data_IF_585432784231
#
_entry.id   IF_585432784231
#
_cell.length_a   1.000
_cell.length_b   1.000
_cell.length_c   1.000
_cell.angle_alpha   90.00
_cell.angle_beta   90.00
_cell.angle_gamma   90.00
#
_symmetry.space_group_name_H-M   'P 1'
#
loop_
_entity.id
_entity.type
_entity.pdbx_description
1 polymer ?
#
# COMPACT_ATOMS: atom_id res chain seq x y z
N UNK A 1 10.80 -8.08 27.59
CA UNK A 1 12.15 -8.35 26.21
C UNK A 1 11.16 -8.49 25.02
N UNK A 2 12.38 -8.35 24.38
CA UNK A 2 11.58 -8.18 22.83
C UNK A 2 12.16 -9.69 22.13
N UNK A 3 11.58 -10.62 21.75
CA UNK A 3 11.76 -12.09 21.42
C UNK A 3 12.12 -11.89 20.22
N UNK A 4 11.67 -10.68 19.15
CA UNK A 4 11.35 -10.87 18.10
C UNK A 4 12.83 -10.03 17.46
N UNK A 5 14.04 -10.73 16.45
CA UNK A 5 15.07 -10.65 16.31
C UNK A 5 14.83 -8.86 15.41
N UNK A 6 13.67 -8.80 14.08
CA UNK A 6 13.78 -7.75 13.86
C UNK A 6 13.27 -6.21 14.43
N UNK A 7 12.34 -6.92 15.49
CA UNK A 7 11.94 -5.47 16.10
C UNK A 7 13.12 -5.31 17.32
N UNK A 8 14.23 -6.30 17.33
CA UNK A 8 15.53 -5.37 18.28
C UNK A 8 16.26 -4.72 17.08
N UNK A 9 16.82 -4.95 16.00
CA UNK A 9 16.84 -4.31 15.08
C UNK A 9 16.43 -3.15 14.67
N UNK A 10 15.57 -2.79 14.69
CA UNK A 10 14.49 -1.70 14.36
C UNK A 10 14.76 -0.82 15.29
N UNK A 11 14.46 -1.41 16.65
CA UNK A 11 14.41 -0.53 17.77
C UNK A 11 16.08 -0.03 18.14
N UNK A 12 17.18 -0.65 17.50
CA UNK A 12 18.40 -0.13 17.84
C UNK A 12 18.49 0.85 16.72
N UNK A 13 18.02 1.30 15.95
CA UNK A 13 18.34 2.40 14.95
C UNK A 13 18.14 3.68 16.15
N UNK A 14 17.24 3.70 16.46
CA UNK A 14 16.91 4.76 17.45
C UNK A 14 17.19 5.29 18.93
N UNK A 15 17.36 3.71 19.74
CA UNK A 15 17.87 3.45 20.77
C UNK A 15 16.52 4.00 21.43
N UNK A 16 15.91 4.38 21.86
CA UNK A 16 14.85 5.04 22.52
C UNK A 16 14.57 6.49 22.27
N UNK A 17 15.74 6.83 21.62
CA UNK A 17 16.00 8.63 21.62
C UNK A 17 15.40 9.76 20.46
N UNK A 18 14.27 10.03 20.78
CA UNK A 18 13.65 11.05 19.79
C UNK A 18 14.55 11.84 18.93
N UNK A 19 15.60 12.11 19.30
CA UNK A 19 16.43 12.93 18.39
C UNK A 19 17.09 12.11 17.82
N UNK A 20 16.82 10.55 17.57
CA UNK A 20 17.95 10.00 16.48
C UNK A 20 16.76 8.81 15.32
N UNK A 21 15.95 9.81 14.93
CA UNK A 21 14.72 9.23 13.89
C UNK A 21 14.62 9.10 12.66
N UNK A 22 15.24 10.04 12.00
CA UNK A 22 15.65 10.20 10.97
C UNK A 22 16.78 8.72 10.22
N UNK A 23 17.00 7.98 9.54
CA UNK A 23 17.65 6.36 9.43
C UNK A 23 18.73 7.02 8.27
N UNK A 24 17.78 7.56 6.97
CA UNK A 24 18.37 7.90 6.21
C UNK A 24 17.28 9.30 5.08
N UNK A 25 17.48 9.45 4.39
CA UNK A 25 16.88 10.67 3.29
C UNK A 25 15.27 9.79 3.17
N UNK A 26 14.50 10.59 3.81
CA UNK A 26 12.64 9.78 3.63
C UNK A 26 12.26 8.79 3.94
N UNK A 27 13.38 7.81 5.12
CA UNK A 27 13.46 6.88 6.17
C UNK A 27 13.16 7.10 7.31
N UNK A 28 12.04 7.33 8.01
CA UNK A 28 11.95 7.48 9.24
C UNK A 28 11.24 6.33 10.47
N UNK A 29 12.31 6.64 11.43
CA UNK A 29 12.06 5.52 12.43
C UNK A 29 11.40 5.63 13.49
N UNK A 30 10.49 6.62 13.57
CA UNK A 30 9.77 7.29 14.87
C UNK A 30 8.47 6.52 14.89
N UNK A 31 8.08 5.84 14.15
CA UNK A 31 6.52 4.84 14.04
C UNK A 31 7.24 3.70 15.34
N UNK A 32 8.38 3.20 15.14
CA UNK A 32 9.06 2.30 16.33
C UNK A 32 9.25 2.82 17.74
N UNK A 33 9.04 4.20 17.98
CA UNK A 33 8.69 4.45 19.49
C UNK A 33 7.30 4.22 20.21
N UNK A 34 6.16 3.56 19.46
CA UNK A 34 5.10 3.79 19.78
C UNK A 34 4.00 1.96 19.14
N UNK A 35 4.42 1.59 18.39
CA UNK A 35 3.69 0.89 18.07
C UNK A 35 4.79 -0.29 18.13
N UNK A 36 4.37 -1.30 18.59
CA UNK A 36 5.12 -2.91 18.37
C UNK A 36 5.68 -3.46 17.24
N UNK A 37 6.74 -4.37 16.86
CA UNK A 37 6.98 -4.98 16.01
C UNK A 37 8.10 -3.92 15.19
N UNK A 38 8.97 -4.30 13.66
CA UNK A 38 9.74 -4.02 13.39
C UNK A 38 9.30 -2.89 12.24
N UNK A 39 9.20 -1.76 12.59
CA UNK A 39 8.58 -0.62 11.29
C UNK A 39 9.14 0.88 11.23
N UNK A 40 10.02 0.97 10.60
CA UNK A 40 10.36 2.23 9.71
C UNK A 40 9.11 2.91 8.95
N UNK A 41 9.10 4.21 8.73
CA UNK A 41 8.18 4.53 7.51
C UNK A 41 9.19 5.50 6.35
N UNK A 42 8.52 5.45 4.95
CA UNK A 42 8.75 6.02 4.02
C UNK A 42 8.35 7.33 4.33
N UNK A 43 8.96 8.52 4.30
CA UNK A 43 8.10 10.36 4.43
C UNK A 43 8.69 11.22 3.82
N UNK A 44 7.96 11.55 2.90
CA UNK A 44 8.04 12.70 2.35
C UNK A 44 6.78 13.17 1.12
N UNK A 45 7.22 13.53 -0.44
CA UNK A 45 6.34 14.07 -0.96
C UNK A 45 5.80 12.63 -1.74
N UNK A 46 5.02 12.44 -2.74
CA UNK A 46 4.26 11.54 -3.92
C UNK A 46 5.76 10.70 -4.34
N UNK A 47 6.43 11.54 -5.16
CA UNK A 47 7.80 11.58 -6.20
C UNK A 47 8.56 11.10 -5.00
N UNK A 48 8.90 11.14 -4.11
CA UNK A 48 10.14 11.27 -2.94
C UNK A 48 10.00 9.77 -2.63
N UNK A 49 8.36 9.76 -2.18
CA UNK A 49 8.45 8.49 -1.57
C UNK A 49 8.74 6.91 -2.88
N UNK A 50 7.89 7.64 -4.29
CA UNK A 50 8.21 6.20 -5.27
C UNK A 50 9.35 6.37 -5.45
N UNK A 51 10.31 6.72 -5.71
CA UNK A 51 11.97 7.10 -5.67
C UNK A 51 12.15 5.76 -5.05
N UNK A 52 12.00 6.34 -3.53
CA UNK A 52 12.49 5.52 -2.66
C UNK A 52 12.00 3.96 -2.56
N UNK A 53 11.07 3.74 -2.93
CA UNK A 53 10.33 2.41 -3.73
C UNK A 53 11.12 1.94 -4.40
N UNK A 54 11.61 2.82 -5.68
CA UNK A 54 12.28 2.44 -6.76
C UNK A 54 13.52 1.96 -6.50
N UNK A 55 14.44 2.76 -5.33
CA UNK A 55 15.52 2.50 -5.02
C UNK A 55 15.71 0.72 -4.45
N UNK A 56 14.60 0.51 -3.19
CA UNK A 56 14.43 -0.96 -2.77
C UNK A 56 13.89 -2.17 -3.93
N UNK A 57 12.90 -1.68 -5.36
CA UNK A 57 13.53 -2.19 -6.01
C UNK A 57 14.57 -2.90 -6.97
N UNK A 58 15.18 -1.83 -7.50
CA UNK A 58 16.50 -1.92 -7.98
C UNK A 58 17.85 -3.12 -7.25
N UNK A 59 17.40 -3.05 -5.89
CA UNK A 59 17.96 -4.04 -5.15
C UNK A 59 17.21 -5.48 -4.48
N UNK A 60 16.07 -5.92 -5.72
CA UNK A 60 15.40 -6.92 -5.73
C UNK A 60 14.20 -7.11 -4.71
N UNK A 61 13.74 -6.19 -4.23
CA UNK A 61 12.49 -5.92 -3.43
C UNK A 61 11.32 -5.63 -4.30
N UNK A 62 10.80 -6.99 -4.41
CA UNK A 62 9.39 -7.14 -5.31
C UNK A 62 7.99 -6.22 -4.62
N UNK A 63 7.93 -6.91 -3.19
CA UNK A 63 6.86 -7.21 -2.67
C UNK A 63 6.68 -6.33 -1.20
N UNK A 64 6.24 -5.46 -1.35
CA UNK A 64 5.84 -4.18 0.39
C UNK A 64 4.58 -4.26 0.84
N UNK A 65 4.74 -4.77 1.96
CA UNK A 65 3.88 -4.50 2.82
C UNK A 65 3.82 -3.24 3.31
N UNK A 66 3.07 -2.56 3.55
CA UNK A 66 2.52 -1.35 3.92
C UNK A 66 1.50 -0.89 4.99
N UNK A 67 1.45 -0.10 5.77
CA UNK A 67 0.41 0.31 6.61
C UNK A 67 0.55 1.89 6.93
N UNK A 68 -0.50 2.52 7.44
CA UNK A 68 -0.54 3.72 7.57
C UNK A 68 -1.54 4.43 8.14
N UNK A 69 -1.53 5.71 9.10
CA UNK A 69 -2.70 5.51 10.13
C UNK A 69 -3.11 7.05 9.64
N UNK A 70 -4.79 7.28 9.34
CA UNK A 70 -5.95 6.22 9.98
C UNK A 70 -5.50 5.19 8.33
N UNK A 71 -5.95 4.12 8.50
CA UNK A 71 -5.62 3.27 7.60
C UNK A 71 -6.19 3.26 6.15
N UNK A 72 -7.51 3.47 6.28
CA UNK A 72 -8.55 3.76 5.34
C UNK A 72 -8.25 4.79 4.27
N UNK A 73 -8.14 6.37 4.94
CA UNK A 73 -7.48 7.63 4.39
C UNK A 73 -6.25 7.37 3.84
N UNK A 74 -5.05 6.42 4.44
CA UNK A 74 -4.01 6.38 3.85
C UNK A 74 -3.45 4.98 2.99
N UNK A 75 -4.60 4.22 2.57
CA UNK A 75 -4.58 3.23 1.74
C UNK A 75 -4.67 4.09 0.18
N UNK A 76 -5.84 4.77 0.92
CA UNK A 76 -6.74 5.59 -0.85
C UNK A 76 -5.64 7.11 -0.82
N UNK A 77 -4.83 7.97 -0.23
CA UNK A 77 -3.70 8.17 -0.26
C UNK A 77 -2.31 8.08 -1.07
N UNK A 78 -2.20 6.41 -0.58
CA UNK A 78 -1.27 5.89 -1.58
C UNK A 78 -1.50 5.43 -3.11
N UNK A 79 -2.70 4.95 -2.74
CA UNK A 79 -3.70 4.24 -4.24
C UNK A 79 -3.75 5.93 -5.15
N UNK A 80 -3.89 6.92 -4.83
CA UNK A 80 -3.97 7.62 -5.24
C UNK A 80 -3.28 8.64 -6.13
N UNK A 81 -2.28 8.93 -4.64
CA UNK A 81 -0.70 9.59 -5.32
C UNK A 81 0.31 9.03 -5.60
N UNK A 82 0.46 7.89 -5.12
CA UNK A 82 1.96 7.23 -5.52
C UNK A 82 1.49 5.94 -6.40
N UNK A 83 1.02 4.92 -6.39
CA UNK A 83 0.51 4.34 -7.63
C UNK A 83 0.72 4.66 -8.77
N UNK A 84 0.30 6.05 -9.77
CA UNK A 84 0.66 6.14 -10.48
C UNK A 84 2.17 6.84 -11.24
N UNK A 85 3.03 6.71 -9.95
CA UNK A 85 4.13 6.89 -10.09
C UNK A 85 5.60 5.40 -10.23
N UNK A 86 4.36 4.50 -10.36
CA UNK A 86 4.81 2.74 -10.03
C UNK A 86 4.79 2.06 -11.16
N UNK A 87 5.37 1.06 -11.32
CA UNK A 87 5.38 -0.05 -12.61
C UNK A 87 5.02 -0.78 -11.16
N UNK A 88 3.54 -1.16 -11.66
CA UNK A 88 2.96 -2.16 -10.11
C UNK A 88 2.67 -3.65 -11.41
N UNK A 89 3.00 -4.50 -10.89
CA UNK A 89 2.56 -5.85 -11.59
C UNK A 89 1.19 -6.00 -11.86
N UNK A 90 0.05 -5.67 -11.31
CA UNK A 90 -1.53 -5.58 -11.67
C UNK A 90 -1.81 -4.21 -11.88
N UNK A 91 -1.79 -3.96 -13.23
CA UNK A 91 -2.88 -2.73 -12.91
C UNK A 91 -4.23 -2.88 -12.30
N UNK A 92 -4.53 -1.80 -11.74
CA UNK A 92 -5.89 -1.49 -10.51
C UNK A 92 -6.69 -1.90 -12.28
N UNK A 93 -7.72 -2.91 -11.92
CA UNK A 93 -8.71 -3.26 -12.23
C UNK A 93 -9.62 -1.98 -12.38
N UNK A 94 -9.91 -1.37 -13.44
CA UNK A 94 -10.67 -0.70 -13.39
C UNK A 94 -11.97 -1.28 -13.71
N UNK A 95 -12.55 -1.36 -12.40
CA UNK A 95 -13.98 -1.95 -12.22
C UNK A 95 -14.64 -0.69 -13.20
N UNK A 96 -15.21 -1.59 -14.49
CA UNK A 96 -15.97 -0.55 -14.98
C UNK A 96 -17.38 -1.12 -14.37
N UNK A 97 -17.79 0.36 -13.35
CA UNK A 97 -18.71 0.32 -13.08
C UNK A 97 -19.95 0.08 -14.15
N UNK A 98 -20.72 -1.26 -14.60
CA UNK A 98 -21.24 -1.30 -16.00
C UNK A 98 -22.46 -0.82 -14.94
N UNK A 99 -22.84 0.95 -15.04
CA UNK A 99 -24.18 1.23 -14.59
C UNK A 99 -25.30 0.84 -15.76
N UNK A 100 -25.87 -0.62 -15.25
CA UNK A 100 -26.77 -0.86 -15.84
C UNK A 100 -28.02 0.31 -16.32
N UNK A 101 -27.89 1.45 -17.30
CA UNK A 101 -28.73 2.26 -17.30
C UNK A 101 -30.24 2.00 -17.96
N UNK A 102 -30.67 1.01 -17.80
CA UNK A 102 -31.85 0.29 -18.54
C UNK A 102 -33.34 0.55 -17.57
N UNK A 103 -33.91 0.57 -18.49
CA UNK A 103 -35.74 1.09 -17.74
C UNK A 103 -35.94 0.37 -16.55
N UNK A 104 -35.23 -0.83 -16.15
CA UNK A 104 -35.70 -2.11 -14.84
C UNK A 104 -34.53 -1.62 -13.92
N UNK A 105 -34.86 -0.81 -12.43
CA UNK A 105 -33.92 -0.48 -11.72
C UNK A 105 -33.05 -1.91 -10.99
N UNK A 106 -32.22 -1.83 -10.66
CA UNK A 106 -31.41 -2.20 -9.66
C UNK A 106 -31.48 -3.51 -9.64
N UNK A 107 -30.31 -4.01 -10.26
CA UNK A 107 -29.99 -5.58 -9.63
C UNK A 107 -28.93 -5.67 -9.22
N UNK A 108 -28.25 -6.06 -8.27
CA UNK A 108 -27.31 -6.27 -7.13
C UNK A 108 -27.03 -8.33 -7.53
N UNK A 109 -25.86 -8.54 -7.80
CA UNK A 109 -25.91 -9.74 -8.36
C UNK A 109 -26.36 -10.85 -9.18
N UNK A 110 -26.15 -10.88 -10.06
CA UNK A 110 -26.06 -12.50 -11.28
C UNK A 110 -25.60 -12.25 -12.62
N UNK A 111 -24.00 -12.05 -12.35
CA UNK A 111 -23.42 -11.47 -13.89
C UNK A 111 -23.61 -12.93 -15.00
N UNK A 112 -24.17 -14.01 -14.58
CA UNK A 112 -24.50 -15.19 -15.50
C UNK A 112 -25.57 -15.10 -16.68
N UNK A 113 -25.11 -14.64 -17.99
CA UNK A 113 -26.27 -14.71 -18.76
C UNK A 113 -25.97 -16.24 -19.75
N UNK A 114 -27.59 -16.98 -19.33
CA UNK A 114 -27.40 -17.95 -20.05
C UNK A 114 -27.45 -17.85 -22.00
N UNK A 115 -26.39 -18.66 -22.27
CA UNK A 115 -26.24 -18.13 -23.72
C UNK A 115 -27.48 -18.88 -24.74
N UNK A 116 -27.93 -17.73 -25.32
CA UNK A 116 -28.81 -18.21 -26.42
C UNK A 116 -29.46 -19.41 -26.89
N UNK A 117 -29.94 -20.38 -26.35
CA UNK A 117 -29.98 -22.00 -27.51
C UNK A 117 -30.80 -21.43 -28.43
N UNK A 118 -29.62 -21.55 -29.68
CA UNK A 118 -30.72 -21.24 -30.95
C UNK A 118 -31.54 -22.66 -31.29
N UNK A 119 -32.82 -22.25 -31.92
CA UNK A 119 -33.66 -22.96 -32.20
C UNK A 119 -33.63 -23.96 -33.07
N UNK A 120 -33.56 -25.40 -33.43
CA UNK A 120 -33.07 -26.54 -34.65
C UNK A 120 -34.30 -26.10 -35.20
#
# INVERSE_FOLDING_TARGET
RMDSVGQSRMSALHGGRRDKLVVSPNLWAGVGLVRGGAGTALVGSPDEVAARMNEYRSIGIDTFILSGYPHLEEAYRFAELVFPLLPLAHAPERAELSVNTGPFGETIANEIRPAARRAS
#
